data_IF_319753021495
#
_entry.id   IF_319753021495
#
_cell.length_a   1.000
_cell.length_b   1.000
_cell.length_c   1.000
_cell.angle_alpha   90.00
_cell.angle_beta   90.00
_cell.angle_gamma   90.00
#
_symmetry.space_group_name_H-M   'P 1'
#
loop_
_entity.id
_entity.type
_entity.pdbx_description
1 polymer ?
#
# COMPACT_ATOMS: atom_id res chain seq x y z
N UNK A 1 -5.93 -1.09 22.94
CA UNK A 1 -4.84 -0.63 23.14
C UNK A 1 -3.95 -0.73 22.03
N UNK A 2 -2.68 -0.25 22.00
CA UNK A 2 -1.26 -1.02 21.20
C UNK A 2 -1.76 -2.84 21.66
N UNK A 3 -1.53 -3.48 20.40
CA UNK A 3 -1.36 -5.16 20.47
C UNK A 3 -2.07 -5.40 19.39
N UNK A 4 -1.84 -6.93 19.23
CA UNK A 4 -2.00 -8.25 18.09
C UNK A 4 -4.16 -8.20 18.58
N UNK A 5 -4.73 -8.04 17.85
CA UNK A 5 -6.23 -7.98 17.92
C UNK A 5 -6.51 -9.16 16.52
N UNK A 6 -7.68 -10.05 16.80
CA UNK A 6 -8.12 -10.83 16.25
C UNK A 6 -9.97 -10.40 15.79
N UNK A 7 -9.94 -9.86 14.26
CA UNK A 7 -11.10 -9.62 13.72
C UNK A 7 -11.99 -10.83 13.75
N UNK A 8 -13.12 -11.30 14.63
CA UNK A 8 -14.13 -12.52 14.10
C UNK A 8 -15.65 -11.96 13.66
N UNK A 9 -15.97 -12.09 12.77
CA UNK A 9 -17.28 -12.14 12.37
C UNK A 9 -17.65 -13.59 13.58
N UNK A 10 -18.79 -12.37 14.15
CA UNK A 10 -20.27 -13.36 14.98
C UNK A 10 -21.33 -13.34 15.01
N UNK A 11 -22.07 -14.38 14.15
CA UNK A 11 -23.06 -14.27 13.95
C UNK A 11 -24.59 -14.35 15.08
N UNK A 12 -25.49 -13.96 15.45
CA UNK A 12 -26.50 -14.06 16.59
C UNK A 12 -27.78 -14.23 16.13
N UNK A 13 -28.32 -15.26 16.43
CA UNK A 13 -29.89 -14.95 16.24
C UNK A 13 -30.60 -14.59 17.29
N UNK A 14 -31.40 -13.95 16.77
CA UNK A 14 -32.16 -12.64 17.35
C UNK A 14 -33.41 -13.21 18.37
N UNK A 15 -32.84 -12.73 19.45
CA UNK A 15 -33.50 -13.17 21.14
C UNK A 15 -32.44 -14.52 21.44
N UNK A 16 -31.76 -14.99 21.22
CA UNK A 16 -31.15 -15.66 21.72
C UNK A 16 -29.62 -15.15 22.25
N UNK A 17 -29.03 -16.08 23.04
CA UNK A 17 -27.72 -15.06 24.09
C UNK A 17 -26.41 -16.18 23.30
N UNK A 18 -26.08 -17.45 22.57
CA UNK A 18 -25.39 -17.66 22.02
C UNK A 18 -24.59 -17.06 20.88
N UNK A 19 -22.96 -16.97 20.14
CA UNK A 19 -22.70 -16.42 19.15
C UNK A 19 -22.08 -17.55 18.56
N UNK A 20 -22.25 -17.54 16.92
CA UNK A 20 -21.63 -19.12 16.01
C UNK A 20 -20.42 -18.22 15.43
N UNK A 21 -19.48 -18.84 14.73
CA UNK A 21 -19.13 -18.47 13.50
C UNK A 21 -19.22 -18.47 12.23
N UNK A 22 -19.49 -17.95 11.27
CA UNK A 22 -20.12 -18.23 9.86
C UNK A 22 -19.23 -19.48 9.09
N UNK A 23 -20.32 -20.74 9.19
CA UNK A 23 -19.62 -22.17 8.27
C UNK A 23 -18.45 -22.10 7.48
N UNK A 24 -18.43 -21.04 6.37
CA UNK A 24 -16.97 -20.53 5.90
C UNK A 24 -15.91 -20.57 6.31
N UNK A 25 -15.91 -20.17 7.66
CA UNK A 25 -14.83 -19.38 8.66
C UNK A 25 -14.05 -20.43 8.38
N UNK A 26 -14.11 -22.28 8.72
CA UNK A 26 -12.96 -23.20 8.42
C UNK A 26 -13.13 -24.00 6.84
N UNK A 27 -13.31 -23.49 6.43
CA UNK A 27 -13.36 -23.95 5.09
C UNK A 27 -12.30 -23.35 3.83
N UNK A 28 -11.80 -22.28 4.50
CA UNK A 28 -10.33 -21.27 3.43
C UNK A 28 -9.94 -20.66 4.19
N UNK A 29 -10.52 -20.46 5.47
CA UNK A 29 -9.40 -18.98 6.07
C UNK A 29 -9.05 -19.64 7.37
N UNK A 30 -8.11 -19.13 7.63
CA UNK A 30 -7.30 -19.43 9.09
C UNK A 30 -6.79 -18.06 9.94
N UNK A 31 -6.91 -18.22 11.62
CA UNK A 31 -6.97 -17.69 12.32
C UNK A 31 -5.62 -15.93 12.17
N UNK A 32 -4.80 -16.72 11.36
CA UNK A 32 -3.75 -15.59 10.64
C UNK A 32 -4.37 -14.66 9.67
N UNK A 33 -5.01 -15.05 9.00
CA UNK A 33 -5.58 -14.06 8.00
C UNK A 33 -6.47 -13.15 8.80
N UNK A 34 -7.07 -12.93 10.31
CA UNK A 34 -7.78 -12.21 10.83
C UNK A 34 -6.89 -11.12 11.82
N UNK A 35 -5.73 -11.60 12.31
CA UNK A 35 -4.84 -10.60 12.98
C UNK A 35 -4.70 -9.36 12.39
N UNK A 36 -4.90 -8.59 13.47
CA UNK A 36 -4.41 -7.35 12.74
C UNK A 36 -3.45 -7.02 14.16
N UNK A 37 -2.61 -6.21 13.97
CA UNK A 37 -1.70 -5.23 14.71
C UNK A 37 -1.95 -3.78 15.12
N UNK A 38 -2.69 -3.05 16.24
CA UNK A 38 -2.99 -1.64 16.38
C UNK A 38 -1.47 -1.61 17.20
N UNK A 39 -1.07 -0.54 16.46
CA UNK A 39 0.52 -0.02 16.39
C UNK A 39 0.14 1.32 17.38
N UNK A 40 1.21 1.86 18.61
CA UNK A 40 1.19 3.07 19.22
C UNK A 40 0.65 3.99 18.52
N UNK A 41 0.04 5.11 19.23
CA UNK A 41 -0.37 6.74 18.24
C UNK A 41 1.45 7.02 18.19
N UNK A 42 1.04 7.09 16.87
CA UNK A 42 2.52 8.06 16.38
C UNK A 42 2.00 9.26 15.75
N UNK A 43 3.03 10.53 15.50
CA UNK A 43 2.85 11.53 15.05
C UNK A 43 3.94 11.84 13.72
N UNK A 44 3.81 10.53 13.17
CA UNK A 44 4.01 10.05 11.54
C UNK A 44 2.93 10.52 11.12
N UNK A 45 3.51 11.62 9.82
CA UNK A 45 2.08 11.12 8.81
C UNK A 45 1.44 9.91 8.15
N UNK A 46 0.44 9.84 7.86
CA UNK A 46 -0.22 8.72 7.60
C UNK A 46 -0.06 9.24 5.57
N UNK A 47 -0.60 8.06 4.81
CA UNK A 47 -0.90 8.13 3.50
C UNK A 47 -2.12 8.19 3.25
N UNK A 48 -2.70 9.32 2.84
CA UNK A 48 -4.18 9.35 1.91
C UNK A 48 -4.67 9.27 0.68
N UNK A 49 -3.28 9.52 0.22
CA UNK A 49 -3.73 9.47 -1.58
C UNK A 49 -2.33 9.43 -2.49
N UNK A 50 -2.11 8.35 -3.20
CA UNK A 50 -1.11 7.74 -3.98
C UNK A 50 -1.78 8.13 -5.46
N UNK A 51 -0.90 8.72 -6.22
CA UNK A 51 -1.04 8.68 -7.66
C UNK A 51 -0.66 9.06 -8.59
N UNK A 52 -0.31 8.54 -9.92
CA UNK A 52 1.03 9.02 -10.91
C UNK A 52 0.30 10.33 -11.06
N UNK A 53 1.22 11.79 -11.73
CA UNK A 53 1.17 12.57 -12.30
C UNK A 53 -0.08 12.74 -13.59
N UNK A 54 -0.98 13.50 -13.16
CA UNK A 54 -2.43 13.40 -14.06
C UNK A 54 -3.68 12.17 -13.76
N UNK A 55 -3.14 11.38 -12.60
CA UNK A 55 -4.51 10.36 -12.54
C UNK A 55 -5.24 10.74 -11.36
N UNK A 56 -6.51 10.78 -11.12
CA UNK A 56 -7.68 11.39 -10.71
C UNK A 56 -7.33 10.30 -9.00
N UNK A 57 -7.52 9.31 -9.29
CA UNK A 57 -7.27 8.04 -8.17
C UNK A 57 -6.32 7.34 -8.42
N UNK A 58 -5.51 6.31 -7.31
CA UNK A 58 -5.32 4.62 -7.31
C UNK A 58 -6.21 3.98 -7.86
N UNK A 59 -5.82 3.34 -8.07
CA UNK A 59 -6.41 2.09 -8.80
C UNK A 59 -5.67 0.71 -8.93
N UNK A 60 -6.62 -0.49 -8.50
CA UNK A 60 -6.20 -1.95 -8.82
C UNK A 60 -4.93 -1.88 -10.05
N UNK A 61 -5.39 -1.12 -10.71
CA UNK A 61 -4.43 -1.20 -12.01
C UNK A 61 -3.30 -1.22 -12.18
N UNK A 62 -2.43 -1.67 -13.27
CA UNK A 62 -0.77 -0.84 -13.44
C UNK A 62 -1.08 0.23 -14.39
N UNK A 63 0.06 1.22 -14.10
CA UNK A 63 -0.18 2.36 -15.03
C UNK A 63 1.74 2.20 -15.23
N UNK A 64 1.63 2.38 -17.10
CA UNK A 64 2.66 2.08 -17.75
C UNK A 64 3.55 3.83 -17.81
N UNK A 65 4.21 3.57 -17.31
CA UNK A 65 5.74 5.17 -17.28
C UNK A 65 6.82 4.41 -18.18
N UNK A 66 7.45 5.67 -18.63
CA UNK A 66 8.22 5.66 -19.38
C UNK A 66 9.80 5.22 -18.94
N UNK A 67 10.09 3.94 -19.72
CA UNK A 67 11.31 3.26 -19.54
C UNK A 67 12.68 3.84 -18.71
N UNK A 68 13.19 4.90 -19.96
CA UNK A 68 14.13 5.64 -19.45
C UNK A 68 13.80 7.11 -18.86
N UNK A 69 13.03 7.75 -18.94
CA UNK A 69 12.45 9.25 -18.38
C UNK A 69 12.03 9.50 -17.69
N UNK A 70 11.85 10.63 -16.76
CA UNK A 70 10.93 10.98 -15.69
C UNK A 70 9.49 10.64 -15.69
N UNK A 71 9.26 10.31 -14.66
CA UNK A 71 7.53 10.21 -14.67
C UNK A 71 7.19 10.77 -12.64
N UNK A 72 6.18 11.57 -12.65
CA UNK A 72 6.31 12.30 -11.31
C UNK A 72 5.52 11.27 -10.18
N UNK A 73 5.16 10.78 -9.19
CA UNK A 73 4.09 10.15 -8.03
C UNK A 73 3.87 11.13 -7.53
N UNK A 74 2.42 11.84 -7.50
CA UNK A 74 1.89 12.72 -6.86
C UNK A 74 1.17 11.76 -5.04
N UNK A 75 1.80 12.70 -3.81
CA UNK A 75 1.05 12.02 -3.05
C UNK A 75 0.13 13.12 -2.28
N UNK A 76 -0.57 12.66 -0.91
CA UNK A 76 -1.36 13.00 -0.06
C UNK A 76 -0.93 12.85 1.20
N UNK A 77 -0.25 13.86 1.92
CA UNK A 77 0.28 12.94 3.53
C UNK A 77 -1.03 13.62 4.56
N UNK A 78 -1.40 12.49 5.55
CA UNK A 78 -2.34 13.04 6.50
C UNK A 78 -1.46 13.04 7.75
N UNK A 79 -1.48 14.38 8.17
CA UNK A 79 -0.39 15.08 9.30
C UNK A 79 -1.57 15.28 10.47
N UNK A 80 -2.28 14.07 11.22
CA UNK A 80 -3.59 13.64 11.95
C UNK A 80 -2.89 14.44 13.84
N UNK A 81 -1.66 15.06 13.53
CA UNK A 81 -1.05 15.05 15.07
C UNK A 81 -1.52 17.30 14.76
N UNK A 82 -0.93 17.79 13.69
CA UNK A 82 -0.76 18.76 13.13
C UNK A 82 0.30 19.59 13.86
N UNK A 83 1.71 19.15 13.88
CA UNK A 83 2.29 19.32 14.32
C UNK A 83 3.35 19.51 13.61
N UNK A 84 4.30 20.75 13.58
CA UNK A 84 5.35 20.57 12.27
C UNK A 84 6.00 19.50 12.33
N UNK A 85 6.61 19.18 10.92
CA UNK A 85 6.86 17.67 10.29
C UNK A 85 8.13 18.23 9.77
N UNK A 86 9.26 17.75 9.36
CA UNK A 86 10.50 17.58 8.70
C UNK A 86 10.72 16.12 8.30
N UNK A 87 11.23 15.75 7.05
CA UNK A 87 11.82 14.76 7.25
C UNK A 87 11.91 14.71 5.29
N UNK A 88 12.05 13.19 4.80
CA UNK A 88 11.98 12.87 3.46
C UNK A 88 11.22 11.50 3.22
N UNK A 89 10.75 12.30 2.13
CA UNK A 89 9.88 11.00 1.44
C UNK A 89 10.70 10.53 0.55
N UNK A 90 10.63 8.75 0.00
CA UNK A 90 11.07 8.03 -1.15
C UNK A 90 9.85 7.05 -1.84
N UNK A 91 9.93 6.97 -2.78
CA UNK A 91 9.73 6.49 -3.89
C UNK A 91 10.51 4.92 -3.93
N UNK A 92 10.00 3.62 -3.55
CA UNK A 92 10.69 2.34 -3.76
C UNK A 92 9.46 1.55 -4.56
N UNK A 93 10.11 0.99 -5.68
CA UNK A 93 9.16 0.15 -6.41
C UNK A 93 9.85 -1.57 -6.24
N UNK A 94 8.89 -2.43 -5.39
CA UNK A 94 9.55 -3.58 -5.09
C UNK A 94 8.79 -4.83 -5.99
N UNK A 95 9.52 -5.73 -6.16
CA UNK A 95 8.93 -6.88 -6.53
C UNK A 95 8.30 -7.94 -5.56
N UNK A 96 8.76 -8.08 -4.21
CA UNK A 96 8.52 -8.63 -2.96
C UNK A 96 7.89 -7.88 -2.27
N UNK A 97 6.99 -7.67 -1.74
CA UNK A 97 6.34 -7.32 -0.46
C UNK A 97 5.31 -8.24 0.48
N UNK A 98 6.32 -8.56 1.24
CA UNK A 98 5.53 -9.41 2.46
C UNK A 98 4.95 -8.61 3.03
N UNK A 99 3.44 -8.23 3.27
CA UNK A 99 2.30 -7.79 3.84
C UNK A 99 2.79 -8.73 5.21
N UNK A 100 3.14 -7.82 6.38
CA UNK A 100 2.74 -8.86 7.86
C UNK A 100 1.42 -9.36 7.87
N UNK A 101 0.39 -9.42 7.06
CA UNK A 101 -1.01 -9.79 6.73
C UNK A 101 -1.11 -10.89 5.97
N UNK A 102 -1.89 -11.98 6.14
CA UNK A 102 -2.11 -13.16 4.99
C UNK A 102 -2.84 -12.78 4.13
N UNK A 103 -3.82 -11.43 3.87
CA UNK A 103 -4.76 -11.32 2.84
C UNK A 103 -3.52 -11.55 1.51
N UNK A 104 -4.04 -12.10 0.32
CA UNK A 104 -3.36 -12.18 -0.65
C UNK A 104 -2.70 -10.96 -1.67
N UNK A 105 -1.63 -11.82 -2.34
CA UNK A 105 -0.49 -11.43 -2.75
C UNK A 105 0.05 -10.18 -3.70
N UNK A 106 0.56 -9.09 -3.01
CA UNK A 106 1.35 -8.48 -4.04
C UNK A 106 3.15 -9.44 -4.10
N UNK A 107 3.18 -10.10 -4.54
CA UNK A 107 4.54 -11.28 -5.21
C UNK A 107 4.47 -12.59 -4.64
N UNK A 108 3.86 -13.48 -5.54
CA UNK A 108 4.20 -14.79 -5.13
C UNK A 108 5.18 -14.97 -5.73
N UNK A 109 6.23 -15.99 -5.67
CA UNK A 109 7.04 -16.85 -6.71
C UNK A 109 6.43 -17.48 -7.50
N UNK A 110 6.35 -18.02 -8.93
CA UNK A 110 5.61 -19.07 -8.99
C UNK A 110 6.79 -20.24 -8.65
N UNK A 111 5.87 -21.51 -8.91
CA UNK A 111 6.66 -22.28 -8.36
C UNK A 111 8.00 -22.99 -8.89
N UNK A 112 8.74 -23.58 -8.91
CA UNK A 112 10.46 -23.54 -9.10
C UNK A 112 10.53 -23.80 -11.11
N UNK A 113 10.87 -23.18 -11.65
CA UNK A 113 11.36 -23.87 -13.31
C UNK A 113 10.27 -23.10 -14.05
N UNK A 114 8.98 -22.56 -13.26
CA UNK A 114 7.92 -22.46 -14.24
C UNK A 114 7.64 -20.51 -14.43
N UNK A 115 9.12 -19.72 -14.47
CA UNK A 115 9.15 -18.16 -14.65
C UNK A 115 10.41 -17.77 -14.91
N UNK A 116 10.27 -16.93 -15.97
CA UNK A 116 11.42 -16.09 -16.44
C UNK A 116 11.03 -14.54 -16.05
N UNK A 117 12.69 -13.57 -15.13
CA UNK A 117 12.99 -12.43 -14.58
C UNK A 117 11.77 -12.80 -13.44
N UNK A 118 11.83 -13.62 -12.51
CA UNK A 118 11.40 -14.08 -11.21
C UNK A 118 12.37 -13.75 -9.95
N UNK A 119 12.72 -12.64 -9.89
CA UNK A 119 14.14 -12.10 -8.97
C UNK A 119 13.10 -10.66 -8.13
N UNK A 120 14.03 -11.24 -6.92
CA UNK A 120 13.54 -10.06 -5.99
C UNK A 120 14.10 -8.76 -6.36
N UNK A 121 13.28 -7.95 -6.28
CA UNK A 121 14.02 -6.39 -6.25
C UNK A 121 13.54 -5.03 -5.51
N UNK A 122 13.94 -4.23 -5.03
CA UNK A 122 13.68 -2.82 -4.25
C UNK A 122 14.62 -1.73 -4.59
N UNK A 123 13.63 -1.13 -5.54
CA UNK A 123 14.15 -0.26 -6.35
C UNK A 123 13.99 1.21 -5.72
N UNK A 124 15.27 2.36 -5.34
CA UNK A 124 14.36 3.50 -5.02
C UNK A 124 14.63 4.30 -6.44
N UNK A 125 12.99 4.86 -6.94
CA UNK A 125 12.99 5.49 -8.24
C UNK A 125 13.28 6.63 -7.53
N UNK A 126 12.89 7.58 -6.57
CA UNK A 126 13.36 8.94 -6.26
C UNK A 126 13.19 9.33 -4.87
N UNK A 127 13.23 10.34 -4.50
CA UNK A 127 13.12 11.21 -3.46
C UNK A 127 12.58 12.72 -2.95
N UNK A 128 11.96 13.31 -2.38
CA UNK A 128 12.00 14.76 -2.15
C UNK A 128 12.11 15.00 -0.60
N UNK A 129 12.04 16.14 -0.14
CA UNK A 129 12.39 16.50 1.24
C UNK A 129 10.50 17.16 1.59
N UNK A 130 10.15 16.83 2.74
CA UNK A 130 8.74 17.32 3.30
C UNK A 130 9.19 18.40 4.50
N UNK A 131 8.13 19.56 4.55
CA UNK A 131 8.30 20.76 5.26
C UNK A 131 7.01 21.21 5.46
N UNK A 132 6.47 20.54 6.79
CA UNK A 132 5.24 20.74 6.55
C UNK A 132 5.10 21.26 8.03
N UNK A 133 3.99 23.03 7.74
CA UNK A 133 3.70 23.87 9.32
C UNK A 133 2.93 23.14 10.36
N UNK A 134 3.15 23.97 11.14
CA UNK A 134 1.76 23.65 12.31
C UNK A 134 0.65 23.70 12.12
N UNK A 135 -0.63 23.28 12.03
CA UNK A 135 -1.39 23.42 12.04
C UNK A 135 -2.49 22.52 10.17
N UNK A 136 -1.30 22.15 9.97
CA UNK A 136 -1.44 21.58 8.75
C UNK A 136 -1.88 20.01 8.63
N UNK A 137 -3.67 20.25 8.39
CA UNK A 137 -3.90 18.11 8.60
C UNK A 137 -3.81 18.10 7.19
N UNK A 138 -3.79 18.39 6.08
CA UNK A 138 -3.20 17.37 4.65
C UNK A 138 -2.04 18.38 4.13
N UNK A 139 -1.60 17.71 3.17
CA UNK A 139 -0.13 18.08 2.37
C UNK A 139 -0.05 17.39 1.45
N UNK A 140 0.08 17.87 0.32
CA UNK A 140 0.21 17.28 -1.07
C UNK A 140 1.75 17.60 -1.68
N UNK A 141 2.23 16.96 -1.89
CA UNK A 141 3.90 16.27 -2.45
C UNK A 141 3.80 15.77 -3.58
N UNK A 142 5.48 16.01 -4.54
CA UNK A 142 5.19 15.01 -5.71
C UNK A 142 6.82 14.62 -5.58
N UNK A 143 7.21 13.12 -5.81
CA UNK A 143 8.29 12.71 -6.57
C UNK A 143 8.47 12.47 -7.47
N UNK A 144 10.34 13.30 -7.93
CA UNK A 144 10.39 12.76 -9.19
C UNK A 144 10.81 11.00 -9.47
N UNK A 145 10.58 10.90 -10.15
CA UNK A 145 10.80 9.27 -9.91
C UNK A 145 11.48 9.02 -11.76
N UNK A 146 12.18 7.98 -11.60
CA UNK A 146 13.07 7.22 -12.84
C UNK A 146 13.22 5.57 -12.33
N UNK A 147 12.99 5.26 -13.55
CA UNK A 147 13.69 3.50 -13.08
C UNK A 147 15.81 3.63 -13.29
N UNK A 148 15.98 3.25 -12.04
CA UNK A 148 17.44 2.76 -12.03
C UNK A 148 18.12 1.88 -12.94
N UNK A 149 17.28 0.92 -13.15
CA UNK A 149 17.30 -0.73 -13.53
C UNK A 149 16.38 -1.19 -14.37
N UNK A 150 16.77 -1.19 -15.72
CA UNK A 150 15.44 -1.74 -16.36
C UNK A 150 15.45 -3.32 -16.82
N UNK A 151 14.36 -3.44 -15.13
CA UNK A 151 14.07 -4.95 -14.95
C UNK A 151 13.29 -5.08 -15.96
N UNK A 152 13.15 -6.37 -16.16
CA UNK A 152 12.63 -7.46 -17.35
C UNK A 152 11.58 -7.51 -16.93
N UNK A 153 10.15 -8.12 -17.40
CA UNK A 153 8.98 -8.16 -17.11
C UNK A 153 9.03 -9.85 -16.23
N UNK A 154 8.27 -9.95 -15.33
CA UNK A 154 8.31 -11.44 -14.39
C UNK A 154 7.25 -12.37 -15.77
N UNK A 155 7.64 -13.43 -16.12
CA UNK A 155 6.42 -13.90 -16.87
C UNK A 155 5.95 -15.53 -16.38
N UNK A 156 5.33 -16.26 -16.45
CA UNK A 156 5.20 -17.57 -16.19
C UNK A 156 4.97 -18.27 -17.29
N UNK A 157 5.97 -19.50 -17.53
CA UNK A 157 6.20 -20.07 -18.32
C UNK A 157 5.03 -21.26 -19.13
N UNK A 158 4.50 -21.62 -18.63
CA UNK A 158 3.48 -22.78 -19.63
C UNK A 158 2.22 -22.29 -19.75
N UNK A 159 2.12 -20.81 -19.49
CA UNK A 159 0.80 -20.27 -20.48
C UNK A 159 1.15 -18.70 -20.87
N UNK A 160 2.39 -18.21 -20.24
CA UNK A 160 3.05 -17.15 -21.12
C UNK A 160 2.07 -16.21 -20.81
N UNK A 161 1.74 -15.98 -19.47
CA UNK A 161 1.29 -14.73 -18.76
C UNK A 161 2.02 -13.65 -18.04
N UNK A 162 1.98 -12.71 -18.38
CA UNK A 162 3.19 -11.38 -17.51
C UNK A 162 2.46 -11.46 -15.70
N UNK A 163 2.82 -11.59 -14.97
CA UNK A 163 2.02 -12.21 -13.20
C UNK A 163 2.68 -11.12 -12.40
N UNK A 164 2.18 -11.08 -11.57
CA UNK A 164 2.52 -10.18 -9.89
C UNK A 164 3.15 -8.93 -10.25
N UNK A 165 2.42 -8.13 -10.29
CA UNK A 165 3.07 -6.83 -10.92
C UNK A 165 3.20 -5.85 -9.67
N UNK A 166 4.84 -5.48 -9.83
CA UNK A 166 5.37 -4.75 -8.91
C UNK A 166 4.91 -3.45 -8.46
N UNK A 167 4.99 -2.88 -7.21
CA UNK A 167 4.42 -1.72 -6.29
C UNK A 167 5.57 -1.31 -6.15
N UNK A 168 4.79 0.57 -6.15
CA UNK A 168 5.42 1.93 -5.87
C UNK A 168 5.00 2.25 -4.06
N UNK A 169 5.99 1.80 -3.22
CA UNK A 169 5.67 2.36 -1.80
C UNK A 169 5.99 3.86 -1.70
N UNK A 170 5.73 4.60 -0.74
CA UNK A 170 6.37 5.85 -0.39
C UNK A 170 6.90 5.15 1.23
N UNK A 171 8.00 5.72 1.46
CA UNK A 171 8.57 5.35 2.87
C UNK A 171 9.14 6.54 3.29
N UNK A 172 8.47 7.17 4.60
CA UNK A 172 8.98 8.30 5.19
C UNK A 172 10.09 8.14 6.36
N UNK A 173 11.39 9.12 6.56
CA UNK A 173 12.61 9.62 7.21
C UNK A 173 12.03 10.81 7.85
N UNK A 174 11.67 10.87 9.22
CA UNK A 174 12.00 12.07 9.94
C UNK A 174 13.57 12.76 10.26
N UNK A 175 13.38 14.12 9.98
CA UNK A 175 14.24 14.34 10.16
C UNK A 175 15.29 14.30 11.82
N UNK A 176 16.28 14.53 11.04
CA UNK A 176 17.78 13.52 11.83
C UNK A 176 17.57 12.06 13.01
N UNK A 177 16.65 11.16 11.76
CA UNK A 177 16.57 9.90 12.07
C UNK A 177 17.14 9.19 10.88
N UNK A 178 18.23 7.84 11.75
CA UNK A 178 18.45 7.57 10.38
C UNK A 178 17.80 6.23 10.39
N UNK A 179 16.10 6.26 10.39
CA UNK A 179 15.20 4.99 9.93
C UNK A 179 14.08 5.46 9.14
N UNK A 180 14.09 4.74 8.31
CA UNK A 180 12.70 4.88 7.28
C UNK A 180 11.67 3.96 7.56
N UNK A 181 10.37 4.49 7.54
CA UNK A 181 9.43 4.02 8.24
C UNK A 181 8.26 3.90 6.85
N UNK A 182 8.13 2.89 6.48
CA UNK A 182 6.75 2.51 5.36
C UNK A 182 5.73 3.66 5.96
N UNK A 183 5.15 4.29 4.59
CA UNK A 183 3.62 4.89 4.70
C UNK A 183 2.48 4.34 5.06
N UNK A 184 1.75 4.14 6.10
CA UNK A 184 0.44 3.31 6.01
C UNK A 184 -1.08 3.90 5.24
N UNK A 185 -1.44 3.45 5.21
CA UNK A 185 -2.77 4.01 4.61
C UNK A 185 -4.08 4.93 5.58
N UNK A 186 -4.15 6.08 5.52
CA UNK A 186 -5.15 6.98 5.96
C UNK A 186 -6.64 6.51 6.06
N UNK A 187 -6.72 5.48 6.68
CA UNK A 187 -8.75 4.96 6.17
C UNK A 187 -9.61 5.41 7.54
N UNK A 188 -9.11 6.54 8.12
CA UNK A 188 -10.05 7.43 8.85
C UNK A 188 -11.40 7.44 8.36
N UNK A 189 -11.25 8.24 6.60
CA UNK A 189 -12.31 8.66 6.51
C UNK A 189 -13.12 7.29 5.94
N UNK A 190 -13.01 6.39 5.83
CA UNK A 190 -13.66 4.91 5.30
C UNK A 190 -14.77 4.75 6.56
N UNK A 191 -14.33 4.94 7.67
CA UNK A 191 -15.01 4.73 9.11
C UNK A 191 -16.07 5.67 8.81
N UNK A 192 -16.42 6.70 8.18
CA UNK A 192 -16.59 8.53 8.48
C UNK A 192 -18.36 7.61 7.80
N UNK A 193 -19.30 7.59 8.92
CA UNK A 193 -20.86 7.44 8.85
C UNK A 193 -21.09 7.95 7.57
N UNK A 194 -20.97 9.65 7.09
CA UNK A 194 -21.70 10.03 6.16
C UNK A 194 -20.89 10.28 5.06
N UNK A 195 -19.51 9.37 4.49
CA UNK A 195 -18.83 9.02 3.27
C UNK A 195 -19.87 9.31 2.60
N UNK A 196 -19.72 9.81 1.36
CA UNK A 196 -20.55 10.27 0.61
C UNK A 196 -20.40 9.02 -0.77
N UNK A 197 -19.32 8.46 -0.85
CA UNK A 197 -18.71 7.92 -1.68
C UNK A 197 -19.36 6.16 -1.72
N UNK A 198 -19.33 5.57 -3.25
CA UNK A 198 -20.09 4.24 -2.64
C UNK A 198 -19.04 2.64 -1.97
N UNK A 199 -19.80 1.66 -2.33
CA UNK A 199 -19.30 0.87 -1.16
C UNK A 199 -17.67 0.46 -1.58
N UNK A 200 -18.15 0.52 -3.37
CA UNK A 200 -16.88 0.15 -4.03
C UNK A 200 -15.96 1.31 -4.16
N UNK A 201 -15.90 2.06 -3.80
CA UNK A 201 -14.98 3.61 -3.68
C UNK A 201 -14.51 3.76 -2.35
N UNK A 202 -14.95 3.17 -1.62
CA UNK A 202 -14.22 2.91 -0.12
C UNK A 202 -12.96 1.79 -0.61
N UNK A 203 -13.27 1.01 -1.60
CA UNK A 203 -12.17 -0.41 -1.82
C UNK A 203 -11.36 -0.16 -2.34
N UNK A 204 -11.75 1.03 -3.27
CA UNK A 204 -10.48 1.13 -4.84
C UNK A 204 -9.46 2.56 -4.16
N UNK A 205 -9.88 3.55 -2.66
CA UNK A 205 -9.34 4.37 -2.40
C UNK A 205 -8.30 4.16 -1.26
N UNK A 206 -8.40 2.99 -0.91
CA UNK A 206 -7.47 2.21 0.27
C UNK A 206 -6.31 1.76 -0.26
N UNK A 207 -5.51 2.23 -1.03
CA UNK A 207 -3.97 1.88 -1.13
C UNK A 207 -3.18 2.41 -0.83
N UNK A 208 -2.23 2.22 -0.01
CA UNK A 208 -0.72 3.09 0.26
C UNK A 208 0.22 2.60 -0.63
N UNK A 209 -0.09 1.87 -1.85
CA UNK A 209 1.01 1.72 -3.00
C UNK A 209 0.22 2.22 -4.22
N UNK A 210 0.62 2.26 -5.21
CA UNK A 210 0.92 2.32 -6.70
C UNK A 210 1.35 1.24 -7.67
N UNK A 211 0.25 0.72 -8.52
CA UNK A 211 1.00 -0.18 -9.36
C UNK A 211 1.78 0.63 -10.72
N UNK A 212 3.16 0.49 -10.86
CA UNK A 212 3.93 0.87 -11.59
C UNK A 212 5.03 0.20 -12.75
N UNK A 213 4.44 0.30 -13.49
CA UNK A 213 5.43 -0.40 -14.92
C UNK A 213 5.91 0.17 -15.99
N UNK A 214 7.30 -0.68 -16.28
CA UNK A 214 7.47 0.37 -17.61
C UNK A 214 6.72 0.13 -18.60
N UNK A 215 6.72 1.17 -19.80
CA UNK A 215 6.08 0.55 -20.78
C UNK A 215 6.49 -0.21 -21.80
N UNK A 216 7.20 -0.99 -21.95
CA UNK A 216 8.02 -2.35 -22.29
C UNK A 216 7.83 -3.60 -21.67
N UNK A 217 6.77 -3.44 -20.70
CA UNK A 217 6.56 -4.72 -20.45
C UNK A 217 4.82 -4.47 -20.83
#
# INVERSE_FOLDING_TARGET
MPGTYRLAVLFKKNGESAWFKPYGYDQNSNDGEWMYEVRPATDMPALRMITLENQKCNTFLAYPVPDNDWFNIVYTLSNKSRKAMKGTIKVVWEREFKLESNSYRPSAKADKNDSLNDEEWRDELGSCTVDIAAGVRFWKGIVSCKFPVQRKEPWRIHDNVGYCTPIAHLYYQPEGSSEWKLLRCDTEYLFNRNYPGSESAKMDEAFNYLYVIPKSW
#
